data_IF_139348670151
#
_entry.id   IF_139348670151
#
_cell.length_a   1.000
_cell.length_b   1.000
_cell.length_c   1.000
_cell.angle_alpha   90.00
_cell.angle_beta   90.00
_cell.angle_gamma   90.00
#
_symmetry.space_group_name_H-M   'P 1'
#
loop_
_entity.id
_entity.type
_entity.pdbx_description
1 polymer ?
#
# COMPACT_ATOMS: atom_id res chain seq x y z
N UNK A 1 28.93 23.75 5.03
CA UNK A 1 27.98 23.00 5.47
C UNK A 1 26.87 22.05 4.77
N UNK A 2 26.98 20.83 4.47
CA UNK A 2 26.45 19.55 3.62
C UNK A 2 25.43 19.52 3.99
N UNK A 3 24.72 20.30 4.89
CA UNK A 3 23.23 20.06 4.68
C UNK A 3 22.36 21.92 5.28
N UNK A 4 20.61 21.56 4.95
CA UNK A 4 20.43 23.10 4.83
C UNK A 4 19.03 22.61 5.15
N UNK A 5 18.18 23.32 5.55
CA UNK A 5 16.79 23.42 4.97
C UNK A 5 16.02 24.00 4.28
N UNK A 6 15.19 23.48 3.03
CA UNK A 6 14.65 24.29 2.04
C UNK A 6 12.85 23.66 2.11
N UNK A 7 12.50 24.55 1.42
CA UNK A 7 10.93 24.70 1.78
C UNK A 7 10.43 25.02 -0.16
N UNK A 8 9.40 23.92 -0.54
CA UNK A 8 8.70 24.02 -1.46
C UNK A 8 8.16 22.87 -2.03
N UNK A 9 7.69 22.50 -2.95
CA UNK A 9 6.89 21.09 -3.30
C UNK A 9 7.85 20.51 -4.30
N UNK A 10 9.20 20.74 -4.63
CA UNK A 10 10.44 20.25 -4.39
C UNK A 10 11.20 19.70 -3.74
N UNK A 11 10.68 19.55 -2.17
CA UNK A 11 11.13 19.19 -1.21
C UNK A 11 9.76 17.87 -1.06
N UNK A 12 8.64 18.25 -1.31
CA UNK A 12 7.51 17.06 -1.26
C UNK A 12 7.87 15.93 -2.27
N UNK A 13 7.77 16.43 -3.79
CA UNK A 13 8.52 15.46 -4.57
C UNK A 13 8.90 14.24 -4.33
N UNK A 14 10.39 14.40 -3.73
CA UNK A 14 11.14 13.21 -3.14
C UNK A 14 10.52 12.59 -2.11
N UNK A 15 9.99 12.63 -0.98
CA UNK A 15 8.82 11.90 -0.26
C UNK A 15 7.87 10.95 -1.26
N UNK A 16 6.80 11.86 -1.50
CA UNK A 16 5.96 11.30 -2.46
C UNK A 16 6.12 9.85 -3.23
N UNK A 17 7.51 10.02 -4.32
CA UNK A 17 8.30 9.26 -4.83
C UNK A 17 8.87 8.17 -4.28
N UNK A 18 9.36 8.21 -2.92
CA UNK A 18 9.98 7.52 -1.74
C UNK A 18 9.04 6.78 -1.16
N UNK A 19 7.94 7.55 -1.09
CA UNK A 19 6.39 6.34 -0.38
C UNK A 19 6.25 5.11 -1.66
N UNK A 20 6.28 6.01 -2.50
CA UNK A 20 5.42 4.99 -4.16
C UNK A 20 6.95 4.00 -3.83
N UNK A 21 7.95 3.86 -4.01
CA UNK A 21 9.15 3.27 -4.33
C UNK A 21 8.81 2.14 -3.20
N UNK A 22 8.53 2.63 -1.67
CA UNK A 22 8.52 1.32 -0.20
C UNK A 22 7.22 0.49 -0.77
N UNK A 23 6.09 0.94 -1.53
CA UNK A 23 4.82 0.27 -1.31
C UNK A 23 5.15 -0.64 -2.90
N UNK A 24 5.59 -0.02 -3.95
CA UNK A 24 6.36 -0.75 -4.69
C UNK A 24 7.22 -1.97 -4.29
N UNK A 25 8.30 -1.45 -3.73
CA UNK A 25 9.55 -2.80 -3.01
C UNK A 25 8.81 -4.16 -2.51
N UNK A 26 7.50 -3.22 -1.52
CA UNK A 26 6.60 -4.36 -0.46
C UNK A 26 5.59 -5.50 -1.58
N UNK A 27 5.36 -4.70 -2.46
CA UNK A 27 4.49 -5.34 -3.83
C UNK A 27 4.45 -5.25 -4.32
N UNK A 28 5.51 -6.00 -4.72
CA UNK A 28 6.27 -6.51 -6.21
C UNK A 28 4.96 -6.05 -7.70
N UNK A 29 4.20 -6.74 -7.40
CA UNK A 29 2.66 -7.33 -8.26
C UNK A 29 1.76 -6.42 -7.83
N UNK A 30 2.01 -5.52 -6.98
CA UNK A 30 0.42 -4.09 -7.25
C UNK A 30 0.71 -3.45 -8.68
N UNK A 31 -0.71 -3.13 -8.85
CA UNK A 31 -0.67 -2.17 -10.09
C UNK A 31 -1.00 -0.69 -10.09
N UNK A 32 -0.32 -0.13 -10.30
CA UNK A 32 0.07 1.75 -10.37
C UNK A 32 -1.40 2.11 -9.48
N UNK A 33 -2.55 1.59 -10.22
CA UNK A 33 -3.75 2.17 -9.45
C UNK A 33 -4.12 1.61 -8.03
N UNK A 34 -3.93 0.64 -7.87
CA UNK A 34 -3.37 -0.15 -6.78
C UNK A 34 -2.65 0.60 -5.44
N UNK A 35 -1.26 0.71 -6.28
CA UNK A 35 -0.72 1.83 -4.79
C UNK A 35 -0.87 3.36 -4.72
N UNK A 36 -1.71 3.63 -6.01
CA UNK A 36 -2.04 5.27 -5.96
C UNK A 36 -3.31 5.37 -4.93
N UNK A 37 -4.08 4.26 -5.16
CA UNK A 37 -5.74 4.09 -4.47
C UNK A 37 -5.08 4.70 -2.93
N UNK A 38 -4.17 3.18 -2.33
CA UNK A 38 -3.70 3.10 -1.17
C UNK A 38 -3.22 4.51 -0.64
N UNK A 39 -2.12 5.25 -1.45
CA UNK A 39 -1.43 6.76 -0.86
C UNK A 39 -2.32 7.64 -0.13
N UNK A 40 -3.70 7.68 -1.83
CA UNK A 40 -4.90 8.68 -1.28
C UNK A 40 -5.37 8.60 -0.37
N UNK A 41 -6.09 7.18 -0.10
CA UNK A 41 -6.90 6.56 0.67
C UNK A 41 -7.02 6.40 2.04
N UNK A 42 -5.92 6.25 2.23
CA UNK A 42 -4.69 6.20 3.72
C UNK A 42 -4.34 7.52 4.22
N UNK A 43 -4.42 8.44 3.57
CA UNK A 43 -3.60 9.66 4.10
C UNK A 43 -4.31 10.31 4.84
N UNK A 44 -3.37 10.76 6.40
CA UNK A 44 -3.96 11.66 6.92
C UNK A 44 -5.02 12.49 6.37
N UNK A 45 -5.88 12.68 7.36
CA UNK A 45 -6.84 14.05 6.47
C UNK A 45 -6.20 15.23 7.45
N UNK A 46 -5.95 16.65 6.53
CA UNK A 46 -4.97 17.66 7.36
C UNK A 46 -5.93 18.99 6.95
N UNK A 47 -7.03 19.29 8.05
CA UNK A 47 -7.49 20.76 7.56
C UNK A 47 -6.70 21.98 7.39
N UNK A 48 -6.86 22.65 6.31
CA UNK A 48 -6.21 23.91 5.64
C UNK A 48 -7.26 25.24 6.07
N UNK A 49 -7.09 25.63 7.12
CA UNK A 49 -7.72 26.91 7.47
C UNK A 49 -7.88 27.98 6.54
N UNK A 50 -6.42 28.05 5.94
CA UNK A 50 -6.46 29.56 4.96
C UNK A 50 -7.63 29.42 3.15
N UNK A 51 -7.54 28.26 3.31
CA UNK A 51 -8.61 27.94 2.24
C UNK A 51 -10.03 27.06 2.52
N UNK A 52 -10.41 26.58 3.48
CA UNK A 52 -11.40 25.59 4.28
C UNK A 52 -11.26 24.28 3.51
N UNK A 53 -10.17 23.97 3.41
CA UNK A 53 -10.42 22.83 2.44
C UNK A 53 -9.98 21.69 3.23
N UNK A 54 -9.99 20.45 2.92
CA UNK A 54 -8.79 19.44 3.75
C UNK A 54 -8.73 18.21 2.49
N UNK A 55 -7.52 18.14 2.82
CA UNK A 55 -6.08 17.33 1.58
C UNK A 55 -5.46 16.29 2.63
N UNK A 56 -5.56 14.94 2.64
CA UNK A 56 -4.79 13.78 2.84
C UNK A 56 -3.05 13.95 2.80
N UNK A 57 -2.42 13.98 4.02
CA UNK A 57 -1.34 13.48 3.68
C UNK A 57 -0.48 12.21 3.79
N UNK A 58 0.36 12.30 3.01
CA UNK A 58 0.60 10.54 2.77
C UNK A 58 0.56 9.90 4.26
N UNK A 59 0.19 8.96 4.86
CA UNK A 59 0.71 7.75 5.66
C UNK A 59 1.07 6.70 5.42
N UNK A 60 2.44 6.43 5.20
CA UNK A 60 2.99 5.37 4.67
C UNK A 60 2.52 4.03 5.23
N UNK A 61 2.51 4.07 6.52
CA UNK A 61 2.30 2.72 7.55
C UNK A 61 1.18 2.32 7.22
N UNK A 62 -0.17 3.30 7.19
CA UNK A 62 -1.77 3.10 6.62
C UNK A 62 -1.40 1.98 5.11
N UNK A 63 -0.38 2.95 4.41
CA UNK A 63 -0.89 3.05 2.92
C UNK A 63 -0.35 1.24 2.96
N UNK A 64 0.87 0.81 3.20
CA UNK A 64 1.34 -0.56 3.06
C UNK A 64 0.07 -1.50 4.07
N UNK A 65 -0.04 -0.91 4.93
CA UNK A 65 -1.27 -2.41 5.20
C UNK A 65 -2.83 -2.54 4.88
N UNK A 66 -3.35 -1.18 3.92
CA UNK A 66 -4.33 -1.21 2.71
C UNK A 66 -4.11 -2.10 2.13
N UNK A 67 -2.91 -2.59 1.27
CA UNK A 67 -2.75 -3.40 0.32
C UNK A 67 -2.79 -4.81 0.35
N UNK A 68 -3.89 -5.55 0.14
CA UNK A 68 -4.34 -6.75 0.33
C UNK A 68 -3.24 -7.57 -0.68
N UNK A 69 -2.57 -8.36 -0.40
CA UNK A 69 -1.92 -9.13 -1.79
C UNK A 69 -2.57 -10.53 -1.31
N UNK A 70 -3.99 -10.54 -1.31
CA UNK A 70 -4.34 -11.83 -2.21
C UNK A 70 -3.33 -12.89 -2.48
N UNK A 71 -3.35 -14.08 -2.10
CA UNK A 71 -2.58 -15.30 -2.60
C UNK A 71 -2.83 -15.54 -4.07
N UNK A 72 -2.61 -14.58 -5.66
CA UNK A 72 -3.57 -14.97 -6.60
C UNK A 72 -3.13 -17.09 -6.53
N UNK A 73 -1.89 -17.15 -6.44
CA UNK A 73 -2.14 -18.86 -6.04
C UNK A 73 -1.78 -19.59 -5.12
N UNK A 74 -2.50 -20.52 -4.91
CA UNK A 74 -2.20 -21.17 -3.56
C UNK A 74 -2.22 -22.44 -3.38
N UNK A 75 -0.69 -22.93 -2.85
CA UNK A 75 -0.45 -24.50 -3.29
C UNK A 75 -0.86 -25.08 -2.02
N UNK A 76 -1.95 -25.35 -2.76
CA UNK A 76 -2.72 -27.16 -1.91
C UNK A 76 -1.89 -28.16 -1.96
N UNK A 77 -1.33 -28.21 -0.26
CA UNK A 77 -0.50 -29.81 -0.52
C UNK A 77 -1.28 -31.06 -1.14
N UNK A 78 -0.97 -31.52 -2.38
CA UNK A 78 -1.64 -32.35 -2.43
C UNK A 78 -0.90 -34.04 -1.48
N UNK A 79 -1.61 -33.79 -0.66
CA UNK A 79 -1.41 -34.82 -0.10
C UNK A 79 -2.63 -35.82 -0.85
N UNK A 80 -2.18 -37.14 -1.48
CA UNK A 80 -2.83 -38.26 -1.30
C UNK A 80 -2.48 -39.55 -0.30
N UNK A 81 -3.51 -39.26 0.40
CA UNK A 81 -3.50 -40.51 1.53
C UNK A 81 -4.50 -41.97 1.21
N UNK A 82 -4.66 -42.73 0.42
CA UNK A 82 -5.67 -43.48 0.29
C UNK A 82 -7.34 -43.17 -0.66
N UNK A 83 -8.10 -44.04 -0.26
CA UNK A 83 -9.09 -43.68 -1.17
C UNK A 83 -10.51 -43.11 -0.54
N UNK A 84 -10.33 -42.52 0.84
CA UNK A 84 -11.78 -42.22 1.63
C UNK A 84 -11.10 -40.45 2.56
N UNK A 85 -10.40 -39.91 1.61
CA UNK A 85 -10.42 -38.63 2.56
C UNK A 85 -10.53 -36.98 1.29
N UNK A 86 -11.46 -36.45 1.83
CA UNK A 86 -11.79 -35.64 0.42
C UNK A 86 -11.87 -34.06 1.37
N UNK A 87 -11.03 -33.51 0.90
CA UNK A 87 -10.75 -31.91 1.32
C UNK A 87 -11.60 -31.07 0.82
N UNK A 88 -12.38 -30.67 1.66
CA UNK A 88 -13.17 -29.43 1.02
C UNK A 88 -12.42 -27.85 1.83
N UNK A 89 -12.55 -27.03 0.74
CA UNK A 89 -12.16 -25.32 0.85
C UNK A 89 -13.81 -25.01 1.01
N UNK A 90 -14.04 -24.67 2.03
CA UNK A 90 -14.79 -23.68 2.23
C UNK A 90 -15.01 -22.27 1.78
N UNK A 91 -15.67 -21.79 0.70
CA UNK A 91 -15.20 -20.44 0.12
C UNK A 91 -16.61 -19.54 0.50
N UNK A 92 -16.89 -18.38 1.51
CA UNK A 92 -17.84 -17.82 1.92
C UNK A 92 -17.93 -16.43 0.45
#
# INVERSE_FOLDING_TARGET
STYTLKSGTSMATPHVAGAWALLKSRFPSASVSTVLSALVNTGTQIYDSRNALTFPRIDVDNALTSINDLAKTWYLAEGYTGEDFSTYILIQ
#
